data_IF_451049145288
#
_entry.id   IF_451049145288
#
_cell.length_a   1.000
_cell.length_b   1.000
_cell.length_c   1.000
_cell.angle_alpha   90.00
_cell.angle_beta   90.00
_cell.angle_gamma   90.00
#
_symmetry.space_group_name_H-M   'P 1'
#
loop_
_entity.id
_entity.type
_entity.pdbx_description
1 polymer ?
#
# COMPACT_ATOMS: atom_id res chain seq x y z
N UNK A 1 -2.40 14.00 -8.56
CA UNK A 1 -1.07 12.75 -7.97
C UNK A 1 -1.57 12.03 -8.68
N UNK A 2 -0.77 11.18 -9.82
CA UNK A 2 -0.65 10.54 -10.97
C UNK A 2 -0.14 8.78 -10.29
N UNK A 3 -0.33 8.24 -10.75
CA UNK A 3 -0.82 6.45 -10.34
C UNK A 3 0.98 6.12 -10.08
N UNK A 4 1.78 7.20 -10.49
CA UNK A 4 3.24 7.13 -10.24
C UNK A 4 4.22 7.46 -8.71
N UNK A 5 3.32 8.97 -8.78
CA UNK A 5 3.09 9.31 -6.82
C UNK A 5 2.35 8.55 -6.36
N UNK A 6 1.63 7.79 -6.52
CA UNK A 6 0.41 6.65 -5.20
C UNK A 6 1.83 5.90 -5.00
N UNK A 7 2.61 5.24 -6.20
CA UNK A 7 3.59 4.17 -6.11
C UNK A 7 4.47 4.50 -5.46
N UNK A 8 5.07 5.60 -5.90
CA UNK A 8 6.52 6.60 -4.61
C UNK A 8 6.18 7.41 -3.33
N UNK A 9 5.00 7.04 -2.97
CA UNK A 9 4.09 6.85 -1.82
C UNK A 9 4.02 5.85 -1.08
N UNK A 10 3.61 4.81 -1.85
CA UNK A 10 3.23 3.41 -1.20
C UNK A 10 4.55 2.80 -0.78
N UNK A 11 5.58 2.84 -1.55
CA UNK A 11 6.67 2.13 -1.19
C UNK A 11 7.81 3.14 -0.28
N UNK A 12 7.85 4.00 0.11
CA UNK A 12 8.38 4.93 1.10
C UNK A 12 7.70 4.53 2.35
N UNK A 13 6.65 3.94 2.38
CA UNK A 13 6.52 3.01 3.68
C UNK A 13 6.77 1.74 3.80
N UNK A 14 7.95 1.37 5.04
CA UNK A 14 8.72 0.30 5.07
C UNK A 14 8.12 -0.41 5.61
N UNK A 15 6.67 -0.85 4.85
CA UNK A 15 5.49 -1.63 5.78
C UNK A 15 5.93 -3.01 5.79
N UNK A 16 6.87 -4.22 6.23
CA UNK A 16 7.61 -4.93 6.32
C UNK A 16 6.56 -5.83 7.29
N UNK A 17 6.37 -7.19 7.00
CA UNK A 17 5.31 -8.30 7.79
C UNK A 17 5.86 -8.02 8.51
N UNK A 18 5.15 -8.12 10.08
CA UNK A 18 5.27 -8.86 11.01
C UNK A 18 5.40 -7.01 12.14
N UNK A 19 5.56 -6.12 10.89
CA UNK A 19 5.55 -5.06 11.64
C UNK A 19 4.29 -4.00 11.88
N UNK A 20 4.54 -3.12 12.67
CA UNK A 20 3.30 -2.18 12.73
C UNK A 20 2.96 -1.20 11.29
N UNK A 21 1.72 -1.09 10.77
CA UNK A 21 1.54 -0.81 9.33
C UNK A 21 0.09 0.73 9.49
N UNK A 22 0.09 1.19 10.96
CA UNK A 22 -0.71 2.33 10.92
C UNK A 22 0.26 3.44 10.07
N UNK A 23 0.82 3.42 9.62
CA UNK A 23 1.37 4.71 8.58
C UNK A 23 1.08 4.66 7.11
N UNK A 24 0.86 3.31 6.75
CA UNK A 24 0.37 2.95 5.32
C UNK A 24 -1.04 3.02 5.26
N UNK A 25 -1.35 2.68 6.62
CA UNK A 25 -2.76 2.11 6.19
C UNK A 25 -3.73 3.63 6.47
N UNK A 26 -3.02 4.21 7.00
CA UNK A 26 -3.67 5.65 7.51
C UNK A 26 -3.85 6.49 6.64
N UNK A 27 -2.23 6.66 5.40
CA UNK A 27 -2.35 7.11 4.38
C UNK A 27 -3.20 6.81 3.26
N UNK A 28 -3.41 5.38 3.35
CA UNK A 28 -4.56 5.03 2.14
C UNK A 28 -5.95 5.28 2.46
N UNK A 29 -6.15 5.15 3.82
CA UNK A 29 -6.99 5.58 4.08
C UNK A 29 -7.63 6.94 4.11
N UNK A 30 -6.70 8.26 4.96
CA UNK A 30 -6.94 9.01 3.93
C UNK A 30 -7.19 9.68 2.46
N UNK A 31 -6.39 9.00 2.14
CA UNK A 31 -6.35 9.44 0.23
C UNK A 31 -8.01 8.88 0.05
N UNK A 32 -8.39 7.46 -0.06
CA UNK A 32 -9.52 7.19 0.17
C UNK A 32 -10.66 7.89 0.07
N UNK A 33 -10.69 8.73 1.48
CA UNK A 33 -11.67 9.56 2.35
C UNK A 33 -12.18 10.67 1.24
N UNK A 34 -11.15 11.33 0.36
CA UNK A 34 -10.97 12.58 -0.55
C UNK A 34 -11.77 12.53 -1.57
N UNK A 35 -11.61 10.70 -2.23
CA UNK A 35 -12.64 10.37 -3.43
C UNK A 35 -14.52 10.40 -3.04
N UNK A 36 -14.34 10.25 -1.56
CA UNK A 36 -15.70 10.10 -0.93
C UNK A 36 -15.74 7.94 -1.07
N UNK A 37 -15.22 7.85 -1.19
CA UNK A 37 -14.89 6.05 -0.03
C UNK A 37 -14.92 6.10 1.06
N UNK A 38 -15.91 5.36 1.60
CA UNK A 38 -16.26 4.86 2.65
C UNK A 38 -15.18 3.96 3.05
N UNK A 39 -14.68 3.73 4.49
CA UNK A 39 -13.34 3.24 4.42
C UNK A 39 -13.27 2.64 6.07
N UNK A 40 -13.20 1.39 5.88
CA UNK A 40 -13.19 1.29 7.58
C UNK A 40 -11.83 0.51 7.70
N UNK A 41 -11.22 0.93 9.17
CA UNK A 41 -9.84 -0.37 9.55
C UNK A 41 -10.27 -1.25 10.52
N UNK A 42 -9.83 -2.14 10.11
CA UNK A 42 -10.26 -3.25 10.58
C UNK A 42 -8.82 -3.83 11.82
N UNK A 43 -8.65 -3.32 13.18
CA UNK A 43 -7.41 -4.13 13.77
C UNK A 43 -7.27 -5.15 13.65
N UNK A 44 -6.06 -5.92 14.45
CA UNK A 44 -5.85 -7.16 14.58
C UNK A 44 -5.46 -7.14 15.98
N UNK A 45 -5.48 -8.29 15.94
CA UNK A 45 -5.40 -8.78 17.77
C UNK A 45 -4.00 -7.92 18.56
N UNK A 46 -3.11 -7.70 17.59
CA UNK A 46 -1.77 -7.28 18.29
C UNK A 46 -1.67 -5.88 18.32
N UNK A 47 -2.99 -5.43 17.79
CA UNK A 47 -3.31 -3.63 18.20
C UNK A 47 -2.41 -3.00 17.21
N UNK A 48 -1.59 -3.10 16.52
CA UNK A 48 -0.54 -2.44 15.75
C UNK A 48 -0.53 -2.46 14.30
N UNK A 49 -1.54 -3.10 14.22
CA UNK A 49 -1.88 -3.40 12.86
C UNK A 49 -3.06 -4.12 12.26
N UNK A 50 -3.84 -2.97 10.91
CA UNK A 50 -5.30 -3.31 10.71
C UNK A 50 -5.39 -3.69 9.08
N UNK A 51 -5.75 -4.14 9.04
CA UNK A 51 -7.14 -4.50 7.55
C UNK A 51 -7.57 -3.12 7.19
N UNK A 52 -7.62 -3.04 5.93
CA UNK A 52 -8.17 -1.76 5.48
C UNK A 52 -9.34 -2.03 4.53
N UNK A 53 -10.44 -2.12 4.77
CA UNK A 53 -11.89 -2.58 3.98
C UNK A 53 -12.50 -0.88 3.33
N UNK A 54 -12.62 -1.24 1.72
CA UNK A 54 -12.96 0.13 1.34
C UNK A 54 -14.08 -0.30 0.34
N UNK A 55 -15.41 0.80 0.30
CA UNK A 55 -16.30 0.32 -0.49
C UNK A 55 -16.64 1.82 -0.86
N UNK A 56 -16.67 1.83 -2.44
CA UNK A 56 -17.26 2.39 -3.43
C UNK A 56 -18.42 2.32 -4.56
N UNK A 57 -19.45 3.02 -4.26
CA UNK A 57 -20.27 2.89 -5.17
C UNK A 57 -21.79 2.40 -4.19
N UNK A 58 -23.02 1.92 -4.57
CA UNK A 58 -24.38 1.62 -3.95
C UNK A 58 -23.75 0.37 -3.17
N UNK A 59 -24.44 0.42 -1.75
CA UNK A 59 -24.14 -0.93 -0.93
C UNK A 59 -25.35 -1.74 -0.91
N UNK A 60 -25.68 -1.68 -1.87
CA UNK A 60 -27.22 -2.39 -2.30
C UNK A 60 -27.12 -3.26 -3.27
N UNK A 61 -26.27 -2.97 -4.37
CA UNK A 61 -26.04 -3.84 -5.75
C UNK A 61 -24.87 -4.59 -5.45
N UNK A 62 -24.68 -6.01 -6.20
CA UNK A 62 -24.08 -6.40 -6.54
C UNK A 62 -22.59 -5.87 -7.10
N UNK A 63 -21.19 -6.32 -6.61
CA UNK A 63 -20.13 -5.52 -7.30
C UNK A 63 -18.74 -6.69 -7.10
N UNK A 64 -17.81 -5.64 -7.46
CA UNK A 64 -16.45 -6.83 -7.36
C UNK A 64 -15.39 -6.36 -6.20
N UNK A 65 -14.54 -7.72 -5.69
CA UNK A 65 -13.87 -7.16 -4.73
C UNK A 65 -12.07 -7.36 -4.78
N UNK A 66 -11.91 -6.34 -5.47
CA UNK A 66 -10.54 -6.21 -5.55
C UNK A 66 -9.74 -6.49 -3.85
N UNK A 67 -8.78 -7.38 -4.05
CA UNK A 67 -7.82 -7.73 -2.78
C UNK A 67 -6.42 -7.67 -3.33
N UNK A 68 -5.59 -6.97 -2.37
CA UNK A 68 -4.71 -6.77 -1.90
C UNK A 68 -3.63 -7.05 -0.58
N UNK A 69 -2.23 -6.80 -0.52
CA UNK A 69 -2.07 -6.54 0.69
C UNK A 69 -1.00 -5.50 0.95
N UNK A 70 -0.66 -4.97 1.99
CA UNK A 70 0.17 -3.59 1.85
C UNK A 70 1.72 -3.57 2.51
N UNK A 71 1.93 -5.01 3.46
CA UNK A 71 2.68 -5.49 3.50
C UNK A 71 4.17 -5.90 2.84
N UNK A 72 4.99 -6.48 2.78
CA UNK A 72 6.48 -6.55 1.86
C UNK A 72 7.03 -7.26 3.01
N UNK A 73 8.19 -7.98 2.42
CA UNK A 73 9.03 -8.64 2.79
C UNK A 73 10.21 -7.66 3.10
N UNK A 74 10.91 -7.99 4.21
CA UNK A 74 12.27 -7.49 4.12
C UNK A 74 13.20 -6.95 2.99
N UNK A 75 13.91 -5.68 3.22
CA UNK A 75 14.80 -5.30 2.05
C UNK A 75 16.03 -5.61 2.57
N UNK A 76 16.77 -6.11 3.13
CA UNK A 76 18.03 -6.75 3.70
C UNK A 76 19.28 -6.93 2.66
N UNK A 77 18.59 -7.24 1.41
CA UNK A 77 19.37 -8.19 0.14
C UNK A 77 20.85 -6.84 -0.10
N UNK A 78 22.02 -7.55 -0.36
CA UNK A 78 23.19 -6.41 -0.69
C UNK A 78 23.34 -5.86 -1.82
N UNK A 79 22.36 -6.62 -2.93
CA UNK A 79 22.48 -6.72 -4.41
C UNK A 79 21.50 -5.36 -4.53
N UNK A 80 21.07 -4.74 -3.49
CA UNK A 80 20.11 -3.45 -4.30
C UNK A 80 21.22 -2.63 -4.07
N UNK A 81 20.90 -1.60 -5.33
CA UNK A 81 22.20 -0.70 -6.05
C UNK A 81 21.25 0.91 -5.54
N UNK A 82 20.34 0.67 -4.71
CA UNK A 82 19.82 2.12 -4.23
C UNK A 82 18.79 1.64 -3.21
N UNK A 83 18.18 2.63 -2.61
CA UNK A 83 17.30 2.71 -1.28
C UNK A 83 16.15 2.15 -1.36
N UNK A 84 15.97 0.63 -1.17
CA UNK A 84 14.56 -0.50 -1.45
C UNK A 84 13.02 0.28 -1.27
N UNK A 85 13.11 1.45 -0.45
CA UNK A 85 12.02 2.19 0.04
C UNK A 85 12.03 3.58 -0.13
N UNK A 86 12.96 3.63 -1.79
CA UNK A 86 12.71 5.18 -2.24
C UNK A 86 12.83 4.82 -3.84
N UNK A 87 11.30 4.68 -4.47
CA UNK A 87 11.21 4.33 -5.81
C UNK A 87 11.51 5.27 -7.19
N UNK A 88 12.98 4.53 -7.43
CA UNK A 88 13.73 4.78 -8.26
C UNK A 88 13.02 4.48 -9.67
N UNK A 89 13.17 5.57 -10.86
CA UNK A 89 12.95 5.15 -12.20
C UNK A 89 13.82 5.68 -13.63
N UNK A 90 14.37 3.91 -14.09
CA UNK A 90 15.17 4.00 -14.90
C UNK A 90 14.85 3.01 -16.02
N UNK A 91 14.56 4.35 -17.25
CA UNK A 91 14.00 3.89 -17.71
C UNK A 91 13.08 3.50 -17.93
N UNK A 92 12.10 2.76 -18.22
CA UNK A 92 10.73 2.20 -18.60
C UNK A 92 10.51 1.36 -17.20
N UNK A 93 11.65 0.81 -16.30
CA UNK A 93 11.40 0.65 -15.37
C UNK A 93 11.05 0.90 -13.98
N UNK A 94 10.44 0.82 -12.82
CA UNK A 94 10.69 1.24 -11.53
C UNK A 94 10.98 0.35 -10.61
N UNK A 95 12.28 0.52 -9.63
CA UNK A 95 12.78 -0.10 -9.04
C UNK A 95 12.36 0.14 -7.44
N UNK A 96 12.22 -1.05 -6.67
CA UNK A 96 11.50 0.07 -4.85
C UNK A 96 11.33 -1.84 -4.02
N UNK A 97 11.31 -1.62 -2.95
CA UNK A 97 10.36 -3.10 -2.60
C UNK A 97 9.12 -3.08 -2.72
N UNK A 98 8.44 -3.95 -2.86
CA UNK A 98 7.37 -3.83 -3.14
C UNK A 98 6.54 -3.20 -4.23
N UNK A 99 6.87 -3.27 -5.34
CA UNK A 99 6.68 -2.94 -6.74
C UNK A 99 5.77 -3.20 -7.72
N UNK A 100 6.37 -4.62 -7.42
CA UNK A 100 6.00 -6.13 -8.09
C UNK A 100 4.77 -7.01 -6.80
N UNK A 101 5.11 -7.07 -5.70
CA UNK A 101 4.77 -7.71 -4.73
C UNK A 101 4.33 -7.04 -3.41
N UNK A 102 3.10 -6.19 -3.31
CA UNK A 102 2.13 -5.84 -4.44
C UNK A 102 2.09 -4.63 -4.53
N UNK A 103 2.72 -3.36 -3.95
CA UNK A 103 1.73 -2.39 -3.89
C UNK A 103 1.73 -1.35 -5.47
N UNK A 104 2.59 -1.88 -6.53
CA UNK A 104 2.24 -1.75 -7.96
C UNK A 104 0.92 -2.35 -8.02
N UNK A 105 -0.09 -3.18 -7.58
CA UNK A 105 -1.67 -3.75 -7.53
C UNK A 105 -2.27 -2.24 -6.50
N UNK A 106 -1.72 -2.05 -5.74
CA UNK A 106 -2.69 -1.00 -4.77
C UNK A 106 -2.90 0.29 -5.38
#
# INVERSE_FOLDING_TARGET
>A
MDVFDILDRLVAFPSVAGKPNGDIAGWIEAYLAKHGTQVTLLPGPEGDRSNLFATIGPADVPGYILSGHMDVVPASEPQWSSNPFALRKEGERLYGRGTTDMKGFL
#
